data_IF_637058487713
#
_entry.id   IF_637058487713
#
_cell.length_a   1.000
_cell.length_b   1.000
_cell.length_c   1.000
_cell.angle_alpha   90.00
_cell.angle_beta   90.00
_cell.angle_gamma   90.00
#
_symmetry.space_group_name_H-M   'P 1'
#
loop_
_entity.id
_entity.type
_entity.pdbx_description
1 polymer ?
#
# COMPACT_ATOMS: atom_id res chain seq x y z
N UNK A 1 -3.56 -17.12 1.04
CA UNK A 1 -2.67 -15.90 0.00
C UNK A 1 -2.46 -14.94 1.11
N UNK A 2 -1.17 -14.68 0.32
CA UNK A 2 -0.15 -13.25 0.98
C UNK A 2 -0.37 -12.19 -0.10
N UNK A 3 -1.14 -10.82 0.47
CA UNK A 3 -1.40 -9.82 -0.16
C UNK A 3 -0.75 -8.22 0.44
N UNK A 4 -0.35 -8.07 -0.79
CA UNK A 4 0.37 -6.66 -1.07
C UNK A 4 -0.41 -5.57 -1.15
N UNK A 5 0.23 -4.84 0.08
CA UNK A 5 -0.96 -3.18 -0.20
C UNK A 5 0.55 -2.09 -0.48
N UNK A 6 0.16 -1.38 -1.22
CA UNK A 6 1.28 -0.08 -1.37
C UNK A 6 0.34 1.26 -1.27
N UNK A 7 1.21 2.13 -1.01
CA UNK A 7 0.62 3.68 -0.30
C UNK A 7 1.84 4.66 -1.37
N UNK A 8 1.83 4.66 -2.30
CA UNK A 8 2.84 5.27 -2.92
C UNK A 8 2.98 6.63 -2.58
N UNK A 9 4.14 6.90 -2.85
CA UNK A 9 4.86 8.51 -2.66
C UNK A 9 6.32 8.46 -3.37
N UNK A 10 6.71 10.03 -3.61
CA UNK A 10 7.98 10.07 -3.90
C UNK A 10 8.99 9.95 -3.09
N UNK A 11 8.70 10.88 -1.77
CA UNK A 11 9.94 10.72 -1.02
C UNK A 11 9.64 9.25 -0.12
N UNK A 12 8.57 8.94 0.45
CA UNK A 12 8.04 7.50 0.97
C UNK A 12 7.05 7.20 0.35
N UNK A 13 7.18 5.66 -0.10
CA UNK A 13 6.38 4.90 -0.08
C UNK A 13 6.09 3.63 0.92
N UNK A 14 5.10 3.87 1.74
CA UNK A 14 4.83 2.44 2.48
C UNK A 14 4.42 1.31 1.50
N UNK A 15 4.29 0.16 2.50
CA UNK A 15 3.78 -0.99 1.86
C UNK A 15 3.60 -2.00 3.25
N UNK A 16 2.41 -2.93 2.74
CA UNK A 16 2.43 -3.49 3.89
C UNK A 16 1.82 -5.31 3.31
N UNK A 17 2.65 -6.36 4.19
CA UNK A 17 2.03 -7.38 4.03
C UNK A 17 1.07 -8.09 4.47
N UNK A 18 -0.32 -8.74 4.53
CA UNK A 18 -1.03 -9.54 5.22
C UNK A 18 -1.18 -10.65 4.67
N UNK A 19 -1.52 -11.85 5.23
CA UNK A 19 -2.14 -13.32 4.72
C UNK A 19 -3.74 -13.42 5.09
N UNK A 20 -3.98 -14.24 4.00
CA UNK A 20 -5.68 -14.18 4.37
C UNK A 20 -5.68 -15.61 4.29
N UNK A 21 -6.54 -16.16 5.25
CA UNK A 21 -6.72 -17.80 5.25
C UNK A 21 -8.48 -18.01 6.01
N UNK A 22 -9.21 -17.99 4.91
CA UNK A 22 -10.66 -17.81 4.90
C UNK A 22 -11.04 -15.92 5.16
N UNK A 23 -11.74 -15.95 6.81
CA UNK A 23 -12.27 -14.59 7.12
C UNK A 23 -10.97 -13.98 8.09
N UNK A 24 -9.48 -14.74 8.06
CA UNK A 24 -8.83 -14.59 9.05
C UNK A 24 -7.45 -14.03 8.44
N UNK A 25 -7.26 -12.80 8.47
CA UNK A 25 -6.15 -11.67 8.99
C UNK A 25 -5.12 -11.87 9.78
N UNK A 26 -4.03 -11.84 9.06
CA UNK A 26 -2.54 -11.77 10.19
C UNK A 26 -1.74 -11.05 9.01
N UNK A 27 -0.94 -10.27 9.88
CA UNK A 27 0.34 -9.60 9.81
C UNK A 27 1.38 -10.50 9.26
N UNK A 28 2.28 -10.04 7.97
CA UNK A 28 3.36 -10.44 7.66
C UNK A 28 4.21 -9.49 8.43
N UNK A 29 4.50 -8.65 7.92
CA UNK A 29 5.45 -7.37 7.27
C UNK A 29 4.76 -6.29 6.81
N UNK A 30 5.75 -4.48 7.53
CA UNK A 30 5.44 -3.83 6.44
C UNK A 30 6.34 -2.98 7.32
N UNK A 31 6.20 -1.11 5.83
CA UNK A 31 7.23 -0.92 5.90
C UNK A 31 7.66 0.27 4.98
N UNK A 32 8.37 0.81 4.86
CA UNK A 32 8.73 2.25 4.39
C UNK A 32 9.85 2.21 3.60
N UNK A 33 9.57 2.64 2.26
CA UNK A 33 10.90 3.11 0.96
C UNK A 33 11.22 4.65 0.86
N UNK A 34 11.74 5.08 1.73
CA UNK A 34 12.39 6.30 1.25
C UNK A 34 13.40 6.63 0.33
N UNK A 35 13.01 7.74 -0.54
CA UNK A 35 14.37 7.92 -1.61
C UNK A 35 14.77 9.33 -1.33
N UNK A 36 15.97 9.35 -1.94
CA UNK A 36 17.38 10.07 -1.72
C UNK A 36 16.61 11.72 -2.24
N UNK A 37 16.07 12.28 -1.34
CA UNK A 37 15.87 13.69 -1.89
C UNK A 37 16.82 14.81 -2.48
N UNK A 38 18.00 14.57 -2.42
CA UNK A 38 18.93 15.26 -3.35
C UNK A 38 19.22 14.15 -4.46
N UNK A 39 18.90 13.31 -5.16
CA UNK A 39 19.39 12.33 -6.12
C UNK A 39 18.16 13.29 -7.47
N UNK A 40 18.66 12.55 -8.76
CA UNK A 40 17.29 12.92 -9.96
C UNK A 40 16.17 12.14 -9.42
N UNK A 41 14.98 12.79 -10.24
CA UNK A 41 13.80 12.04 -10.38
C UNK A 41 13.95 10.53 -10.89
N UNK A 42 14.56 10.71 -11.82
CA UNK A 42 15.15 9.08 -12.56
C UNK A 42 16.09 8.49 -11.29
N UNK A 43 16.89 8.39 -10.63
CA UNK A 43 17.36 8.02 -9.76
C UNK A 43 16.41 7.43 -8.50
N UNK A 44 15.28 8.61 -7.79
CA UNK A 44 14.66 7.99 -7.15
C UNK A 44 13.60 7.29 -7.32
N UNK A 45 12.51 6.97 -8.77
CA UNK A 45 12.50 6.26 -9.23
C UNK A 45 12.87 5.08 -9.24
N UNK A 46 14.21 4.42 -9.49
CA UNK A 46 15.25 3.56 -9.71
C UNK A 46 14.73 2.96 -7.73
N UNK A 47 15.43 3.72 -7.51
CA UNK A 47 15.04 4.04 -5.54
C UNK A 47 14.41 2.95 -5.23
N UNK A 48 13.01 3.43 -5.99
CA UNK A 48 11.65 3.26 -5.45
C UNK A 48 11.48 1.65 -5.51
N UNK A 49 11.52 1.49 -7.41
CA UNK A 49 11.75 0.27 -8.00
C UNK A 49 12.39 -0.62 -7.05
N UNK A 50 13.30 -0.48 -7.31
CA UNK A 50 15.01 -1.70 -5.96
C UNK A 50 13.99 -1.75 -4.56
N UNK A 51 13.42 -0.93 -4.33
CA UNK A 51 12.69 -1.69 -2.75
C UNK A 51 11.73 -2.33 -2.59
N UNK A 52 10.55 -2.07 -4.05
CA UNK A 52 9.38 -2.54 -4.07
C UNK A 52 9.99 -3.89 -4.64
N UNK A 53 10.86 -4.12 -5.40
CA UNK A 53 11.38 -5.50 -6.09
C UNK A 53 11.59 -6.26 -5.17
N UNK A 54 12.62 -6.13 -4.21
CA UNK A 54 13.05 -6.76 -2.85
C UNK A 54 11.97 -7.18 -1.80
N UNK A 55 10.90 -6.41 -1.52
CA UNK A 55 9.74 -6.65 -0.52
C UNK A 55 9.31 -7.92 -1.29
N UNK A 56 8.87 -7.75 -2.73
CA UNK A 56 8.14 -8.96 -3.85
C UNK A 56 8.69 -10.45 -3.63
N UNK A 57 10.75 -10.24 -4.07
CA UNK A 57 10.95 -11.21 -3.75
C UNK A 57 10.90 -12.13 -2.76
N UNK A 58 11.01 -10.91 -1.20
CA UNK A 58 11.12 -11.72 -0.03
C UNK A 58 10.23 -12.33 0.18
N UNK A 59 8.49 -11.42 0.28
CA UNK A 59 7.33 -12.13 0.31
C UNK A 59 6.55 -12.97 -0.64
N UNK A 60 7.22 -12.73 -1.43
CA UNK A 60 6.12 -13.43 -3.07
C UNK A 60 4.51 -13.25 -2.74
N UNK A 61 3.89 -12.12 -3.00
CA UNK A 61 2.50 -11.85 -2.78
C UNK A 61 1.76 -12.67 -4.12
N UNK A 62 0.63 -12.89 -3.70
CA UNK A 62 -0.23 -13.25 -4.60
C UNK A 62 -0.98 -12.66 -5.35
N UNK A 63 -1.26 -11.50 -4.77
CA UNK A 63 -1.82 -9.89 -5.43
C UNK A 63 -1.75 -9.18 -5.22
N UNK A 64 -1.38 -7.96 -5.03
CA UNK A 64 -1.33 -6.40 -4.94
C UNK A 64 -2.12 -5.50 -4.90
N UNK A 65 -2.52 -4.26 -4.43
CA UNK A 65 -3.15 -3.54 -4.17
C UNK A 65 -2.41 -2.14 -4.30
N UNK A 66 -2.66 -1.20 -5.27
CA UNK A 66 -2.44 0.22 -4.19
C UNK A 66 -3.57 1.37 -4.25
N UNK A 67 -3.24 2.36 -3.45
CA UNK A 67 -3.73 3.43 -3.04
C UNK A 67 -4.20 4.24 -4.43
N UNK A 68 -5.06 4.67 -4.58
CA UNK A 68 -5.50 5.50 -5.71
C UNK A 68 -6.06 7.23 -5.08
N UNK A 69 -4.98 7.91 -5.31
CA UNK A 69 -4.96 9.42 -4.54
C UNK A 69 -5.53 10.21 -5.67
N UNK A 70 -6.45 10.56 -5.51
CA UNK A 70 -7.22 11.71 -6.32
C UNK A 70 -6.35 13.18 -6.13
N UNK A 71 -5.87 14.08 -6.88
CA UNK A 71 -6.15 15.79 -6.71
C UNK A 71 -4.90 16.09 -6.05
N UNK A 72 -3.94 16.41 -5.71
CA UNK A 72 -3.43 17.49 -5.05
C UNK A 72 -3.44 18.87 -5.83
N UNK A 73 -3.22 19.90 -4.82
CA UNK A 73 -3.82 21.86 -5.33
C UNK A 73 -2.34 22.18 -6.20
N UNK A 74 -1.57 21.09 -5.72
CA UNK A 74 0.26 22.02 -6.85
C UNK A 74 -0.05 20.47 -7.33
N UNK A 75 0.05 21.14 -8.99
CA UNK A 75 0.60 20.27 -10.18
C UNK A 75 2.03 19.46 -10.24
N UNK A 76 2.92 20.03 -9.76
CA UNK A 76 4.28 18.97 -9.67
C UNK A 76 4.52 18.41 -8.79
N UNK A 77 3.38 18.28 -7.48
CA UNK A 77 3.65 17.03 -6.27
C UNK A 77 2.44 16.24 -6.64
N UNK A 78 1.23 16.28 -7.95
CA UNK A 78 0.49 15.54 -8.65
C UNK A 78 1.11 14.56 -9.54
N UNK A 79 2.48 15.51 -10.44
CA UNK A 79 3.31 14.76 -11.32
C UNK A 79 3.67 13.96 -10.41
N UNK A 80 4.67 14.04 -9.78
CA UNK A 80 5.66 13.42 -8.82
C UNK A 80 5.20 12.06 -8.24
N UNK A 81 3.71 12.34 -7.56
CA UNK A 81 2.82 11.17 -7.56
C UNK A 81 2.72 10.00 -8.28
N UNK A 82 2.15 11.14 -9.44
CA UNK A 82 1.70 9.97 -10.38
C UNK A 82 3.09 9.11 -11.03
N UNK A 83 4.07 9.91 -10.74
CA UNK A 83 5.53 8.85 -11.34
C UNK A 83 6.03 7.82 -10.26
N UNK A 84 5.81 7.92 -9.03
CA UNK A 84 6.07 7.37 -7.99
C UNK A 84 4.87 6.19 -8.25
N UNK A 85 4.07 6.08 -8.37
CA UNK A 85 2.45 5.41 -8.47
C UNK A 85 2.72 4.74 -9.69
N UNK A 86 3.34 5.22 -10.77
CA UNK A 86 3.55 4.62 -11.95
C UNK A 86 4.25 3.53 -11.92
N UNK A 87 5.44 3.87 -10.78
CA UNK A 87 6.74 3.04 -10.90
C UNK A 87 6.48 1.43 -9.94
N UNK A 88 5.47 1.84 -8.96
CA UNK A 88 4.91 1.01 -8.11
C UNK A 88 4.05 0.10 -8.50
N UNK A 89 3.36 0.52 -9.65
CA UNK A 89 2.48 -0.36 -9.89
C UNK A 89 2.99 -1.49 -11.25
N UNK A 90 4.04 -0.80 -12.02
CA UNK A 90 5.32 -1.56 -12.54
C UNK A 90 5.73 -2.58 -11.69
N UNK A 91 6.33 -2.05 -10.72
CA UNK A 91 7.33 -2.95 -9.99
C UNK A 91 6.39 -4.77 -9.27
N UNK A 92 5.01 -4.01 -9.15
CA UNK A 92 3.86 -5.33 -8.89
C UNK A 92 3.52 -6.23 -10.14
N UNK A 93 3.32 -5.21 -11.39
CA UNK A 93 3.10 -6.24 -12.64
C UNK A 93 3.95 -6.86 -13.36
N UNK A 94 5.44 -6.33 -13.44
CA UNK A 94 6.49 -6.88 -13.73
C UNK A 94 6.68 -8.00 -13.41
N UNK A 95 5.91 -8.42 -11.91
CA UNK A 95 6.19 -9.65 -11.21
C UNK A 95 5.63 -10.55 -11.49
N UNK A 96 4.12 -10.21 -12.54
CA UNK A 96 3.10 -11.21 -12.88
C UNK A 96 2.07 -11.48 -12.19
N UNK A 97 1.95 -10.39 -10.90
CA UNK A 97 1.29 -10.16 -10.13
C UNK A 97 -0.08 -9.66 -10.47
N UNK A 98 -1.20 -9.65 -9.95
CA UNK A 98 -2.41 -8.66 -10.67
C UNK A 98 -2.47 -7.28 -9.27
N UNK A 99 -2.80 -6.66 -9.86
CA UNK A 99 -2.76 -5.05 -9.16
C UNK A 99 -4.01 -4.73 -9.51
N UNK A 100 -4.22 -4.47 -7.97
CA UNK A 100 -6.12 -3.78 -7.46
C UNK A 100 -5.79 -2.31 -7.78
N UNK A 101 -6.91 -1.25 -8.02
CA UNK A 101 -6.55 -0.15 -6.95
C UNK A 101 -7.60 0.51 -6.66
N UNK A 102 -7.71 1.45 -5.49
CA UNK A 102 -8.55 1.20 -4.05
C UNK A 102 -8.83 3.10 -3.94
N UNK A 103 -9.48 3.78 -4.28
CA UNK A 103 -9.70 5.13 -3.64
C UNK A 103 -9.43 5.15 -2.37
N UNK A 104 -8.94 6.13 -1.75
CA UNK A 104 -8.84 6.39 -0.31
C UNK A 104 -10.16 6.47 0.80
N UNK A 105 -11.71 6.91 0.36
CA UNK A 105 -13.07 6.57 0.61
C UNK A 105 -13.45 5.38 0.36
N UNK A 106 -12.59 4.27 -0.68
CA UNK A 106 -13.24 3.15 -0.57
C UNK A 106 -12.29 2.38 0.80
N UNK A 107 -10.69 2.20 0.98
CA UNK A 107 -10.05 2.14 1.76
C UNK A 107 -10.91 2.36 3.31
N UNK A 108 -10.77 3.47 3.72
CA UNK A 108 -11.71 4.00 5.22
C UNK A 108 -13.05 3.26 5.43
N UNK A 109 -14.00 3.19 3.97
CA UNK A 109 -15.11 2.21 4.60
C UNK A 109 -14.88 1.14 4.21
N UNK A 110 -13.89 0.22 3.91
CA UNK A 110 -13.56 -1.34 3.79
C UNK A 110 -12.92 -1.32 5.93
N UNK A 111 -12.47 -0.28 6.44
CA UNK A 111 -11.88 -0.64 7.53
C UNK A 111 -12.91 -0.28 8.85
N UNK A 112 -13.15 0.84 9.13
CA UNK A 112 -14.53 1.60 9.92
C UNK A 112 -15.20 1.65 8.99
N UNK A 113 -15.84 1.54 8.24
CA UNK A 113 -17.35 1.52 7.67
C UNK A 113 -18.02 3.26 6.93
N UNK A 114 -17.25 3.60 7.28
CA UNK A 114 -17.12 5.34 6.73
C UNK A 114 -15.78 5.48 5.86
N UNK A 115 -16.37 6.60 4.87
CA UNK A 115 -15.31 7.19 4.13
C UNK A 115 -15.10 8.36 4.43
N UNK A 116 -15.30 9.08 5.88
CA UNK A 116 -15.11 9.78 6.31
C UNK A 116 -13.80 9.53 7.40
N UNK A 117 -14.00 8.26 7.52
CA UNK A 117 -12.96 8.43 9.07
C UNK A 117 -11.61 8.74 9.14
N UNK A 118 -10.86 9.02 10.17
CA UNK A 118 -10.09 9.87 10.24
C UNK A 118 -8.84 8.90 10.54
N UNK A 119 -7.29 9.57 10.51
CA UNK A 119 -6.44 8.59 10.49
C UNK A 119 -6.08 7.70 11.71
N UNK A 120 -6.15 8.52 12.99
CA UNK A 120 -6.31 7.58 14.02
C UNK A 120 -7.28 6.58 14.41
N UNK A 121 -8.63 6.53 13.86
CA UNK A 121 -9.49 5.58 13.63
C UNK A 121 -9.05 4.57 12.73
N UNK A 122 -8.38 4.84 11.44
CA UNK A 122 -7.74 3.84 10.72
C UNK A 122 -6.83 3.20 11.57
N UNK A 123 -5.65 3.71 12.29
CA UNK A 123 -4.95 3.34 12.69
C UNK A 123 -5.02 2.40 14.21
N UNK A 124 -6.11 2.81 14.97
CA UNK A 124 -6.77 1.89 15.78
C UNK A 124 -7.35 0.58 15.26
N UNK A 125 -7.92 0.62 14.03
CA UNK A 125 -8.55 -0.53 13.28
C UNK A 125 -7.64 -1.64 13.19
N UNK A 126 -6.27 -0.81 12.74
CA UNK A 126 -5.34 -1.75 12.07
C UNK A 126 -4.65 -2.90 13.23
N UNK A 127 -4.65 -2.79 14.53
CA UNK A 127 -4.69 -2.85 15.79
C UNK A 127 -5.50 -3.98 16.26
N UNK A 128 -6.78 -4.11 15.58
CA UNK A 128 -7.72 -4.95 16.47
C UNK A 128 -7.82 -5.56 14.83
N UNK A 129 -7.61 -5.43 13.85
CA UNK A 129 -7.01 -6.22 12.47
C UNK A 129 -6.27 -7.24 12.44
N UNK A 130 -5.51 -6.62 12.79
CA UNK A 130 -3.99 -7.16 12.71
C UNK A 130 -3.20 -7.23 14.50
N UNK A 131 -3.73 -8.15 15.31
CA UNK A 131 -3.66 -8.25 16.55
C UNK A 131 -1.63 -8.48 17.03
N UNK A 132 -0.95 -7.52 17.19
CA UNK A 132 0.06 -7.49 18.15
C UNK A 132 1.30 -6.50 16.74
N UNK A 133 0.12 -5.93 15.67
CA UNK A 133 0.88 -5.45 14.49
C UNK A 133 1.76 -4.31 15.28
N UNK A 134 3.38 -3.98 14.83
CA UNK A 134 3.91 -3.11 14.85
C UNK A 134 4.17 -2.38 13.61
N UNK A 135 3.68 -0.70 13.74
CA UNK A 135 3.24 0.12 12.40
C UNK A 135 5.11 0.74 12.47
N UNK A 136 5.54 0.31 11.51
CA UNK A 136 6.52 1.39 10.98
C UNK A 136 6.63 2.82 10.49
N UNK A 137 5.20 3.26 10.39
CA UNK A 137 5.24 4.43 10.32
C UNK A 137 4.30 4.67 9.42
N UNK A 138 3.49 5.95 9.38
CA UNK A 138 2.07 5.78 8.82
C UNK A 138 2.10 5.21 7.10
N UNK A 139 3.14 5.82 6.21
CA UNK A 139 2.95 5.23 4.92
C UNK A 139 2.39 4.16 5.26
N UNK A 140 3.26 3.08 6.16
CA UNK A 140 3.41 1.69 6.28
C UNK A 140 1.83 1.22 6.83
N UNK A 141 1.62 2.11 7.97
CA UNK A 141 0.14 1.85 8.55
C UNK A 141 -1.06 1.85 7.24
N UNK A 142 -1.28 2.76 6.49
CA UNK A 142 -1.99 3.30 5.24
C UNK A 142 -1.98 1.88 4.11
N UNK A 143 -0.51 1.32 3.87
CA UNK A 143 -0.63 0.57 2.91
C UNK A 143 -1.10 -0.83 3.50
N UNK A 144 -1.06 -0.99 5.04
CA UNK A 144 -1.44 -2.02 5.46
C UNK A 144 -3.00 -2.06 5.42
N UNK A 145 -3.43 -0.43 5.64
CA UNK A 145 -5.28 -0.65 5.16
C UNK A 145 -5.54 -0.83 4.08
N UNK A 146 -4.61 -0.84 2.78
CA UNK A 146 -4.89 -1.00 1.19
C UNK A 146 -4.93 -2.65 1.32
N UNK A 147 -3.62 -3.39 2.06
CA UNK A 147 -3.93 -4.72 1.64
C UNK A 147 -5.27 -5.46 2.42
N UNK A 148 -5.68 -5.02 3.71
CA UNK A 148 -6.94 -5.49 3.90
C UNK A 148 -8.10 -5.21 3.31
N UNK A 149 -8.34 -3.97 2.72
CA UNK A 149 -9.37 -3.76 1.68
C UNK A 149 -9.38 -4.60 0.45
N UNK A 150 -8.57 -4.81 0.26
CA UNK A 150 -8.14 -5.70 -1.05
C UNK A 150 -8.95 -7.18 -0.50
N UNK A 151 -7.75 -7.65 0.27
CA UNK A 151 -8.41 -8.62 1.71
C UNK A 151 -9.99 -9.07 0.97
N UNK A 152 -10.42 -8.11 1.72
CA UNK A 152 -12.05 -8.00 2.23
C UNK A 152 -12.69 -8.09 0.36
N UNK A 153 -12.09 -7.23 -0.37
CA UNK A 153 -12.83 -7.42 -1.89
C UNK A 153 -12.76 -8.75 -2.73
N UNK A 154 -11.60 -9.47 -2.47
CA UNK A 154 -11.02 -10.51 -3.35
C UNK A 154 -12.45 -11.81 -2.50
N UNK A 155 -12.69 -11.72 -1.18
CA UNK A 155 -13.41 -12.42 -0.65
C UNK A 155 -15.03 -11.89 -0.90
N UNK A 156 -15.77 -11.22 -1.36
CA UNK A 156 -17.37 -10.65 -1.60
C UNK A 156 -17.53 -11.33 -3.18
N UNK A 157 -16.73 -11.77 -3.86
CA UNK A 157 -16.60 -12.33 -4.89
C UNK A 157 -17.20 -13.85 -5.27
N UNK A 158 -17.66 -14.53 -4.10
CA UNK A 158 -18.07 -16.05 -3.87
C UNK A 158 -19.40 -15.93 -4.05
#
# INVERSE_FOLDING_TARGET
MILLGIDPGLTCTGWGIVAKSGSRLSHIANGQIRTNAKASMAERLVELDAGLAAVIAEHRPDAGAVEEVFVNMNPQSTLKLGQARGVAMLAVARAGIPVAEYPTKVIKKALVGTGGAEKAQIQAMLKVLLPGVVLAGEDAADALAVAITHANMIGSHR
#
